data_IF_053188438725
#
_entry.id   IF_053188438725
#
_cell.length_a   1.000
_cell.length_b   1.000
_cell.length_c   1.000
_cell.angle_alpha   90.00
_cell.angle_beta   90.00
_cell.angle_gamma   90.00
#
_symmetry.space_group_name_H-M   'P 1'
#
loop_
_entity.id
_entity.type
_entity.pdbx_description
1 polymer ?
#
# COMPACT_ATOMS: atom_id res chain seq x y z
N UNK A 1 55.81 48.20 8.10
CA UNK A 1 54.79 48.83 7.76
C UNK A 1 53.53 47.80 7.31
N UNK A 2 52.68 47.73 7.70
CA UNK A 2 51.15 46.97 7.90
C UNK A 2 49.99 47.72 6.42
N UNK A 3 49.94 46.67 5.61
CA UNK A 3 48.37 46.36 5.57
C UNK A 3 47.74 45.56 5.41
N UNK A 4 46.76 44.97 5.83
CA UNK A 4 45.92 43.70 5.57
C UNK A 4 44.99 44.42 4.87
N UNK A 5 44.40 43.45 4.03
CA UNK A 5 42.90 43.46 3.39
C UNK A 5 42.79 41.69 3.36
N UNK A 6 41.89 41.36 4.21
CA UNK A 6 40.97 40.36 4.08
C UNK A 6 39.65 40.78 3.08
N UNK A 7 39.09 39.70 2.33
CA UNK A 7 38.00 39.45 2.12
C UNK A 7 37.53 38.09 2.22
N UNK A 8 36.95 38.15 3.44
CA UNK A 8 35.54 36.64 3.53
C UNK A 8 34.52 36.67 3.18
N UNK A 9 34.74 35.79 2.13
CA UNK A 9 33.04 35.37 1.18
C UNK A 9 32.58 34.43 1.34
N UNK A 10 31.94 33.64 2.19
CA UNK A 10 31.52 32.64 2.92
C UNK A 10 30.04 32.90 1.74
N UNK A 11 30.10 31.34 0.75
CA UNK A 11 29.10 31.38 0.05
C UNK A 11 28.59 29.79 -0.25
N UNK A 12 27.75 29.39 0.64
CA UNK A 12 26.83 28.21 0.90
C UNK A 12 26.21 27.40 -0.60
N UNK A 13 26.61 26.47 -1.23
CA UNK A 13 25.40 26.10 -2.51
C UNK A 13 25.96 24.65 -2.22
N UNK A 14 25.25 24.04 -1.31
CA UNK A 14 25.32 22.50 -1.36
C UNK A 14 24.60 21.71 -2.77
N UNK A 15 25.21 21.40 -3.59
CA UNK A 15 24.59 20.92 -5.00
C UNK A 15 24.16 19.77 -4.10
N UNK A 16 23.17 19.47 -4.12
CA UNK A 16 22.17 18.01 -4.05
C UNK A 16 21.71 17.78 -5.13
N UNK A 17 22.08 17.17 -5.79
CA UNK A 17 22.18 16.01 -7.41
C UNK A 17 21.07 15.31 -6.64
N UNK A 18 19.72 15.81 -6.76
CA UNK A 18 18.53 15.22 -6.68
C UNK A 18 18.70 15.22 -7.82
N UNK A 19 19.09 13.38 -8.17
CA UNK A 19 18.32 12.73 -9.35
C UNK A 19 16.55 12.86 -9.73
N UNK A 20 16.33 13.40 -10.67
CA UNK A 20 15.35 13.50 -11.07
C UNK A 20 14.07 11.85 -10.51
N UNK A 21 13.87 12.02 -9.48
CA UNK A 21 12.66 10.62 -9.53
C UNK A 21 11.56 11.12 -10.36
N UNK A 22 11.62 10.86 -11.58
CA UNK A 22 10.19 11.02 -13.09
C UNK A 22 8.88 10.18 -11.61
N UNK A 23 8.18 11.19 -11.43
CA UNK A 23 6.63 11.09 -11.00
C UNK A 23 5.78 9.77 -11.89
N UNK A 24 6.40 8.58 -11.86
CA UNK A 24 5.87 7.62 -12.32
C UNK A 24 4.17 7.82 -11.36
N UNK A 25 2.91 8.48 -12.36
CA UNK A 25 1.71 8.41 -11.68
C UNK A 25 1.59 6.98 -11.53
N UNK A 26 0.90 6.05 -10.92
CA UNK A 26 0.02 5.28 -11.45
C UNK A 26 -0.52 4.27 -12.04
N UNK A 27 -0.99 5.40 -13.10
CA UNK A 27 -1.09 5.64 -14.55
C UNK A 27 -0.03 4.11 -15.15
N UNK A 28 1.08 3.58 -14.62
CA UNK A 28 2.10 3.15 -15.86
C UNK A 28 2.43 2.19 -15.78
N UNK A 29 1.45 0.85 -14.48
CA UNK A 29 1.77 -0.08 -15.08
C UNK A 29 0.34 -1.07 -15.78
N UNK A 30 0.37 -0.87 -16.73
CA UNK A 30 -0.25 -1.01 -17.48
C UNK A 30 1.23 -2.82 -17.69
N UNK A 31 0.96 -3.91 -17.76
CA UNK A 31 1.38 -5.10 -17.85
C UNK A 31 1.53 -5.27 -19.51
N UNK A 32 1.97 -4.63 -20.29
CA UNK A 32 2.69 -4.61 -22.03
C UNK A 32 3.96 -4.76 -21.71
N UNK A 33 4.52 -6.02 -21.68
CA UNK A 33 6.20 -5.88 -21.51
C UNK A 33 6.39 -7.42 -20.99
N UNK A 34 5.48 -8.69 -21.32
CA UNK A 34 6.20 -10.08 -21.57
C UNK A 34 6.29 -10.15 -22.89
N UNK A 35 7.52 -9.98 -23.54
CA UNK A 35 8.07 -10.49 -24.65
C UNK A 35 8.65 -11.71 -24.40
N UNK A 36 8.06 -12.84 -25.75
CA UNK A 36 7.45 -14.00 -25.78
C UNK A 36 9.17 -14.11 -26.41
N UNK A 37 9.90 -14.96 -25.64
CA UNK A 37 11.06 -15.33 -26.05
C UNK A 37 12.14 -15.68 -24.45
N UNK A 38 12.39 -16.68 -24.05
CA UNK A 38 12.61 -18.41 -24.01
C UNK A 38 12.34 -19.18 -23.76
N UNK A 39 12.34 -20.58 -24.62
CA UNK A 39 11.76 -21.60 -24.57
C UNK A 39 11.63 -22.47 -22.47
N UNK A 40 10.93 -22.87 -21.86
CA UNK A 40 10.92 -23.65 -21.32
C UNK A 40 10.79 -25.03 -21.71
N UNK A 41 11.44 -25.91 -21.77
CA UNK A 41 11.61 -27.31 -22.45
C UNK A 41 10.62 -28.94 -21.39
N UNK A 42 9.74 -28.19 -21.05
CA UNK A 42 9.28 -29.17 -19.76
C UNK A 42 7.34 -29.29 -20.26
N UNK A 43 6.70 -29.46 -21.31
CA UNK A 43 5.46 -30.16 -21.74
C UNK A 43 6.12 -31.37 -22.41
N UNK A 44 6.74 -32.22 -22.15
CA UNK A 44 6.60 -33.73 -22.89
C UNK A 44 5.31 -34.08 -23.33
N UNK A 45 5.14 -34.49 -24.75
CA UNK A 45 3.63 -34.53 -25.33
C UNK A 45 3.97 -36.59 -25.04
N UNK A 46 2.72 -36.93 -25.10
CA UNK A 46 1.70 -37.58 -25.46
C UNK A 46 0.95 -38.81 -24.14
N UNK A 47 0.24 -38.66 -24.12
CA UNK A 47 -0.89 -39.94 -24.28
C UNK A 47 -2.16 -39.59 -25.15
N UNK A 48 -2.40 -40.27 -26.03
CA UNK A 48 -3.57 -40.58 -26.99
C UNK A 48 -4.41 -41.26 -26.40
N UNK A 49 -5.83 -41.40 -26.22
CA UNK A 49 -6.54 -42.43 -25.98
C UNK A 49 -7.87 -41.97 -25.13
N UNK A 50 -9.10 -42.19 -25.34
CA UNK A 50 -9.84 -42.77 -25.95
C UNK A 50 -11.43 -42.59 -26.23
N UNK A 51 -12.47 -42.59 -26.84
CA UNK A 51 -13.90 -42.22 -27.47
C UNK A 51 -14.43 -43.07 -26.26
N UNK A 52 -15.33 -41.95 -25.66
CA UNK A 52 -16.53 -42.99 -24.50
C UNK A 52 -18.00 -42.45 -24.78
N UNK A 53 -18.28 -42.06 -25.75
CA UNK A 53 -19.94 -41.70 -25.44
C UNK A 53 -20.37 -42.74 -24.49
N UNK A 54 -21.04 -41.80 -23.46
CA UNK A 54 -22.20 -42.19 -22.59
C UNK A 54 -23.16 -41.84 -22.22
N UNK A 55 -24.32 -41.87 -22.78
CA UNK A 55 -25.77 -40.75 -22.50
C UNK A 55 -26.58 -41.17 -21.70
N UNK A 56 -26.40 -40.59 -20.48
CA UNK A 56 -27.39 -40.87 -19.57
C UNK A 56 -27.18 -40.18 -18.09
N UNK A 57 -27.46 -39.53 -17.46
CA UNK A 57 -28.05 -39.27 -16.50
C UNK A 57 -27.86 -37.84 -15.93
N UNK A 58 -29.40 -36.99 -16.22
CA UNK A 58 -29.60 -35.78 -15.26
C UNK A 58 -29.59 -36.02 -13.99
N UNK A 59 -29.15 -35.00 -12.94
CA UNK A 59 -29.13 -34.95 -11.84
C UNK A 59 -29.00 -33.15 -11.67
N UNK A 60 -29.63 -32.23 -11.23
CA UNK A 60 -30.21 -31.47 -10.04
C UNK A 60 -29.03 -30.04 -10.49
N UNK A 61 -30.08 -29.38 -11.05
CA UNK A 61 -29.25 -27.74 -11.58
C UNK A 61 -29.49 -26.57 -11.11
N UNK A 62 -29.25 -27.19 -9.71
CA UNK A 62 -29.30 -26.60 -8.23
C UNK A 62 -28.48 -25.62 -7.24
N UNK A 63 -27.24 -26.19 -7.87
CA UNK A 63 -25.62 -26.22 -6.54
C UNK A 63 -24.61 -25.15 -7.31
N UNK A 64 -24.46 -24.89 -8.01
CA UNK A 64 -23.51 -24.35 -9.19
C UNK A 64 -22.95 -22.69 -9.00
N UNK A 65 -23.61 -21.87 -8.25
CA UNK A 65 -23.40 -20.36 -7.75
C UNK A 65 -22.67 -19.64 -6.79
N UNK A 66 -22.33 -20.86 -5.74
CA UNK A 66 -21.54 -19.90 -4.63
C UNK A 66 -20.39 -20.24 -4.07
N UNK A 67 -19.24 -20.87 -5.36
CA UNK A 67 -17.82 -21.12 -4.47
C UNK A 67 -16.98 -21.03 -5.51
N UNK A 68 -16.78 -19.52 -6.14
CA UNK A 68 -15.41 -19.23 -6.41
C UNK A 68 -15.03 -17.77 -5.90
N UNK A 69 -14.95 -17.53 -4.83
CA UNK A 69 -14.19 -16.37 -4.18
C UNK A 69 -13.04 -16.91 -3.71
N UNK A 70 -11.78 -17.08 -4.52
CA UNK A 70 -10.42 -17.74 -3.34
C UNK A 70 -8.77 -16.98 -3.32
N UNK A 71 -8.90 -16.89 -5.01
CA UNK A 71 -7.33 -16.76 -5.91
C UNK A 71 -7.11 -15.54 -5.58
N UNK A 72 -7.68 -14.26 -5.40
CA UNK A 72 -7.45 -13.03 -5.52
C UNK A 72 -7.81 -12.54 -3.67
N UNK A 73 -8.84 -12.76 -3.38
CA UNK A 73 -8.68 -13.01 -1.51
C UNK A 73 -7.30 -13.53 -0.97
N UNK A 74 -6.78 -14.66 -1.16
CA UNK A 74 -5.60 -14.94 -0.68
C UNK A 74 -4.25 -14.51 -1.01
N UNK A 75 -4.26 -13.71 -2.01
CA UNK A 75 -3.16 -13.60 -2.47
C UNK A 75 -3.06 -11.91 -1.76
N UNK A 76 -3.96 -11.17 -1.08
CA UNK A 76 -4.23 -10.20 -0.20
C UNK A 76 -4.25 -10.43 1.04
N UNK A 77 -4.25 -11.59 1.66
CA UNK A 77 -4.25 -11.77 3.17
C UNK A 77 -2.76 -12.24 3.04
N UNK A 78 -1.75 -13.12 2.22
CA UNK A 78 -0.44 -13.36 2.57
C UNK A 78 0.45 -12.21 2.21
N UNK A 79 0.05 -10.86 1.14
CA UNK A 79 0.79 -10.05 1.33
C UNK A 79 0.87 -8.67 2.72
N UNK A 80 -0.75 -8.82 3.09
CA UNK A 80 -0.63 -8.15 4.47
C UNK A 80 0.30 -9.04 5.64
N UNK A 81 0.06 -10.25 5.58
CA UNK A 81 1.10 -10.40 6.72
C UNK A 81 2.11 -10.93 6.75
N UNK A 82 3.00 -10.83 5.44
CA UNK A 82 4.47 -10.62 4.84
C UNK A 82 4.64 -9.12 5.13
N UNK A 83 3.90 -7.86 5.04
CA UNK A 83 4.04 -6.57 4.94
C UNK A 83 4.11 -6.73 7.10
N UNK A 84 2.83 -7.31 7.52
CA UNK A 84 2.91 -7.07 8.92
C UNK A 84 3.99 -7.48 9.98
N UNK A 85 4.61 -8.85 9.40
CA UNK A 85 5.79 -9.31 10.11
C UNK A 85 6.91 -8.50 9.82
N UNK A 86 7.22 -7.64 8.68
CA UNK A 86 8.53 -7.14 8.40
C UNK A 86 8.31 -5.44 8.70
N UNK A 87 6.84 -5.03 9.31
CA UNK A 87 6.60 -3.84 9.74
C UNK A 87 7.06 -3.61 11.54
N UNK A 88 6.84 -5.10 12.10
CA UNK A 88 7.48 -5.05 13.42
C UNK A 88 8.94 -4.55 13.56
N UNK A 89 10.17 -4.93 12.65
CA UNK A 89 11.31 -4.76 12.73
C UNK A 89 11.79 -3.23 11.68
N UNK A 90 11.08 -3.02 11.57
CA UNK A 90 11.18 -1.57 10.76
C UNK A 90 10.68 -0.15 11.65
N UNK A 91 9.87 -0.49 12.18
CA UNK A 91 9.31 0.57 12.86
C UNK A 91 9.88 0.97 14.09
N UNK A 92 11.19 0.37 14.67
CA UNK A 92 12.40 0.33 15.49
C UNK A 92 12.66 1.70 15.07
N UNK A 93 13.39 1.31 13.40
CA UNK A 93 14.11 2.50 12.83
C UNK A 93 13.73 3.46 12.49
N UNK A 94 12.36 3.30 12.30
CA UNK A 94 11.45 4.48 11.37
C UNK A 94 10.04 4.70 12.21
N UNK A 95 10.01 5.43 13.37
CA UNK A 95 8.79 5.87 14.15
C UNK A 95 7.30 6.18 13.72
N UNK A 96 7.79 7.10 12.21
CA UNK A 96 7.22 7.56 11.46
C UNK A 96 6.13 6.96 10.48
N UNK A 97 7.01 5.65 10.26
CA UNK A 97 6.01 4.40 9.25
C UNK A 97 4.62 4.34 9.20
N UNK A 98 3.98 4.32 10.47
CA UNK A 98 2.60 4.09 10.47
C UNK A 98 2.02 5.59 10.07
N UNK A 99 2.32 6.89 9.92
CA UNK A 99 1.95 8.49 9.94
C UNK A 99 2.27 7.81 8.14
N UNK A 100 3.26 7.28 7.71
CA UNK A 100 3.49 7.42 6.26
C UNK A 100 1.95 6.76 5.61
N UNK A 101 1.79 5.25 5.93
CA UNK A 101 0.55 4.61 5.96
C UNK A 101 -0.36 5.15 5.74
N UNK A 102 -1.03 5.84 6.90
CA UNK A 102 -2.37 6.90 7.41
C UNK A 102 -2.11 7.89 5.74
N UNK A 103 -1.10 8.44 5.97
CA UNK A 103 -0.76 9.52 4.78
C UNK A 103 -1.59 8.76 3.47
N UNK A 104 -0.79 7.68 2.80
CA UNK A 104 -0.59 7.47 1.74
C UNK A 104 -2.06 6.92 1.36
N UNK A 105 -3.20 6.23 2.41
CA UNK A 105 -4.20 5.69 2.47
C UNK A 105 -5.72 7.17 2.31
N UNK A 106 -5.22 7.89 2.87
CA UNK A 106 -6.12 9.48 2.79
C UNK A 106 -5.89 9.85 1.59
N UNK A 107 -4.38 9.95 0.85
CA UNK A 107 -4.31 10.58 -0.10
C UNK A 107 -5.28 9.78 -0.84
N UNK A 108 -4.54 8.46 -1.36
CA UNK A 108 -5.18 7.76 -2.40
C UNK A 108 -6.77 7.89 -2.21
N UNK A 109 -7.61 8.02 -0.55
CA UNK A 109 -8.85 7.80 -1.01
C UNK A 109 -9.64 8.95 -1.63
N UNK A 110 -8.49 9.90 -1.44
CA UNK A 110 -9.17 11.38 -2.05
C UNK A 110 -9.25 11.67 -3.57
N UNK A 111 -7.99 10.75 -4.15
CA UNK A 111 -7.99 10.44 -5.60
C UNK A 111 -9.15 9.74 -6.15
N UNK A 112 -9.27 8.44 -5.56
CA UNK A 112 -10.30 7.59 -5.62
C UNK A 112 -12.16 8.41 -5.98
N UNK A 113 -12.05 9.72 -4.82
CA UNK A 113 -13.25 10.13 -4.61
C UNK A 113 -13.07 11.20 -5.77
N UNK A 114 -12.16 11.63 -6.52
CA UNK A 114 -12.25 12.63 -7.17
C UNK A 114 -12.48 12.22 -8.58
N UNK A 115 -11.79 10.69 -8.74
CA UNK A 115 -12.70 9.65 -10.03
C UNK A 115 -14.11 9.19 -10.06
N UNK A 116 -14.66 9.36 -8.67
CA UNK A 116 -16.06 8.60 -8.63
C UNK A 116 -17.03 9.59 -9.54
N UNK A 117 -16.46 10.70 -10.33
CA UNK A 117 -17.10 11.10 -11.32
C UNK A 117 -17.11 10.70 -12.99
N UNK A 118 -16.35 10.03 -12.64
CA UNK A 118 -16.16 8.99 -14.39
C UNK A 118 -16.82 7.38 -13.44
N UNK A 119 -16.33 6.93 -12.67
CA UNK A 119 -16.23 5.78 -12.06
C UNK A 119 -17.56 5.57 -10.87
N UNK A 120 -18.85 5.46 -10.87
CA UNK A 120 -19.71 5.95 -9.97
C UNK A 120 -19.22 5.01 -8.52
N UNK A 121 -18.83 3.86 -8.82
CA UNK A 121 -19.02 2.74 -7.74
C UNK A 121 -17.71 3.04 -6.85
N UNK A 122 -16.81 3.98 -7.36
CA UNK A 122 -15.91 4.35 -6.03
C UNK A 122 -16.26 5.79 -5.07
N UNK A 123 -17.45 5.76 -5.19
CA UNK A 123 -18.30 6.48 -3.78
C UNK A 123 -18.44 5.69 -3.06
N UNK A 124 -18.48 4.33 -3.25
CA UNK A 124 -18.24 3.18 -2.34
C UNK A 124 -17.61 3.32 -1.10
N UNK A 125 -17.25 3.17 -0.67
CA UNK A 125 -16.02 2.97 0.46
C UNK A 125 -15.34 1.75 0.76
N UNK A 126 -16.31 0.55 0.80
CA UNK A 126 -15.93 -0.73 0.69
C UNK A 126 -14.91 -0.87 -0.34
N UNK A 127 -15.45 -0.41 -1.83
CA UNK A 127 -14.60 -0.22 -2.87
C UNK A 127 -13.56 0.31 -3.24
N UNK A 128 -13.79 1.33 -2.74
CA UNK A 128 -12.19 2.17 -2.43
C UNK A 128 -11.00 1.30 -1.18
N UNK A 129 -11.81 0.89 -0.38
CA UNK A 129 -11.01 0.06 0.55
C UNK A 129 -10.07 -1.29 -0.58
N UNK A 130 -10.85 -1.73 -1.22
CA UNK A 130 -10.48 -3.11 -1.60
C UNK A 130 -9.35 -2.48 -2.91
N UNK A 131 -9.71 -1.53 -3.31
CA UNK A 131 -8.74 -0.96 -4.68
C UNK A 131 -7.36 -0.21 -3.87
N UNK A 132 -7.36 0.29 -2.76
CA UNK A 132 -6.54 0.59 -1.99
C UNK A 132 -5.18 -0.86 -1.58
N UNK A 133 -5.82 -1.80 -0.99
CA UNK A 133 -5.24 -2.94 -0.68
C UNK A 133 -4.51 -3.24 -2.14
N UNK A 134 -5.32 -3.53 -3.21
CA UNK A 134 -4.49 -4.08 -4.46
C UNK A 134 -3.16 -3.69 -4.77
N UNK A 135 -3.61 -1.92 -4.51
CA UNK A 135 -2.55 -1.34 -4.88
C UNK A 135 -1.18 -1.38 -3.96
N UNK A 136 -1.56 -1.52 -2.78
CA UNK A 136 -0.91 -1.29 -2.12
C UNK A 136 0.29 -2.83 -2.16
N UNK A 137 -0.68 -3.85 -2.08
CA UNK A 137 0.01 -5.50 -2.63
C UNK A 137 0.80 -5.40 -3.87
N UNK A 138 0.52 -4.76 -4.63
CA UNK A 138 1.27 -4.54 -6.01
C UNK A 138 2.53 -3.95 -5.53
N UNK A 139 2.81 -3.04 -4.55
CA UNK A 139 3.93 -2.01 -4.58
C UNK A 139 5.04 -3.15 -3.35
N UNK A 140 3.87 -3.53 -2.35
CA UNK A 140 4.39 -5.04 -1.29
C UNK A 140 5.55 -6.36 -2.74
N UNK A 141 4.70 -6.52 -3.70
CA UNK A 141 5.15 -7.81 -4.25
C UNK A 141 6.36 -7.25 -5.05
N UNK A 142 6.30 -5.93 -6.20
CA UNK A 142 7.28 -5.56 -6.47
C UNK A 142 8.76 -5.10 -5.68
N UNK A 143 8.37 -4.77 -4.12
CA UNK A 143 9.30 -4.53 -3.37
C UNK A 143 10.29 -5.96 -3.20
N UNK A 144 9.31 -7.07 -3.07
CA UNK A 144 9.57 -8.55 -2.67
C UNK A 144 10.24 -8.98 -3.85
N UNK A 145 9.88 -8.97 -5.24
CA UNK A 145 10.67 -9.10 -6.50
C UNK A 145 11.98 -8.62 -6.77
N UNK A 146 11.94 -7.16 -6.35
CA UNK A 146 13.68 -7.23 -6.49
C UNK A 146 14.30 -6.96 -4.99
N UNK A 147 13.75 -7.74 -3.91
CA UNK A 147 14.51 -8.45 -2.47
C UNK A 147 14.45 -7.25 -1.74
N UNK A 148 13.58 -6.07 -2.16
CA UNK A 148 14.00 -4.69 -0.96
C UNK A 148 12.91 -5.20 0.18
N UNK A 149 12.96 -4.52 1.11
CA UNK A 149 12.76 -4.89 2.10
C UNK A 149 11.03 -3.32 1.82
N UNK A 150 9.65 -4.50 1.79
CA UNK A 150 8.58 -3.99 1.72
C UNK A 150 7.95 -2.90 2.61
N UNK A 151 8.45 -2.63 3.90
CA UNK A 151 8.06 -1.51 4.64
C UNK A 151 8.59 -0.03 4.09
N UNK A 152 10.18 -0.71 3.76
CA UNK A 152 10.98 0.52 3.25
C UNK A 152 10.45 0.68 2.11
N UNK A 153 10.00 0.40 0.83
CA UNK A 153 9.33 0.40 -0.10
C UNK A 153 8.44 1.55 0.14
N UNK A 154 7.20 1.23 0.76
CA UNK A 154 6.22 1.60 0.88
C UNK A 154 6.31 3.13 1.64
N UNK A 155 7.29 3.09 2.77
CA UNK A 155 7.58 4.44 3.03
C UNK A 155 8.14 5.41 2.16
N UNK A 156 9.12 4.87 1.13
CA UNK A 156 10.17 5.80 0.01
C UNK A 156 8.89 5.66 -0.61
N UNK A 157 7.50 4.97 -0.74
CA UNK A 157 6.45 5.76 -2.11
C UNK A 157 6.01 6.80 -0.89
N UNK A 158 5.29 6.52 0.15
CA UNK A 158 4.87 7.59 0.86
C UNK A 158 5.63 9.06 0.53
N UNK A 159 6.67 9.45 0.56
CA UNK A 159 7.85 10.21 0.82
C UNK A 159 7.84 10.95 -0.88
N UNK A 160 7.56 9.75 -1.70
CA UNK A 160 7.33 10.53 -2.72
C UNK A 160 6.56 11.28 -3.29
N UNK A 161 5.07 10.50 -2.58
CA UNK A 161 3.61 11.41 -2.90
C UNK A 161 4.04 13.11 -1.93
N UNK A 162 4.90 13.03 -1.10
CA UNK A 162 5.24 14.25 -0.04
C UNK A 162 4.68 14.26 1.35
N UNK A 163 5.03 13.11 1.58
CA UNK A 163 4.69 12.78 3.04
C UNK A 163 6.18 13.20 3.71
N UNK A 164 6.32 13.81 4.85
CA UNK A 164 6.54 14.45 5.49
C UNK A 164 6.57 14.33 7.11
N UNK A 165 7.75 13.61 7.79
CA UNK A 165 7.00 12.96 9.18
C UNK A 165 7.38 14.16 10.22
N UNK A 166 8.13 15.23 10.02
CA UNK A 166 8.01 16.80 10.65
C UNK A 166 6.48 17.53 10.69
N UNK A 167 5.81 17.54 9.09
CA UNK A 167 4.73 17.76 8.73
C UNK A 167 3.17 17.31 9.26
N UNK A 168 3.46 15.87 9.34
CA UNK A 168 2.75 14.83 9.47
C UNK A 168 2.42 14.45 11.35
N UNK A 169 3.58 14.43 11.94
CA UNK A 169 3.49 14.71 13.31
C UNK A 169 2.62 15.76 14.00
N UNK A 170 2.43 16.40 13.60
CA UNK A 170 1.27 17.63 13.57
C UNK A 170 -0.44 17.65 13.33
N UNK A 171 -0.52 16.75 12.48
CA UNK A 171 -2.17 16.15 11.82
C UNK A 171 -2.45 15.06 12.32
N UNK A 172 -1.26 13.45 12.14
CA UNK A 172 -1.53 12.46 12.43
C UNK A 172 -1.30 11.64 13.93
N UNK A 173 -0.64 12.53 14.74
CA UNK A 173 0.27 11.97 15.61
C UNK A 173 -0.30 11.57 16.50
N UNK A 174 0.18 10.06 17.06
CA UNK A 174 -0.44 9.40 18.20
C UNK A 174 -1.68 10.05 18.91
N UNK A 175 -2.73 9.50 19.49
CA UNK A 175 -3.65 9.67 19.44
C UNK A 175 -3.85 9.68 21.47
N UNK A 176 -3.77 11.21 21.16
CA UNK A 176 -3.53 11.85 22.61
C UNK A 176 -4.80 12.06 23.00
N UNK A 177 -4.95 12.32 24.79
CA UNK A 177 -5.97 12.23 25.34
C UNK A 177 -6.75 13.81 25.15
N UNK A 178 -5.92 14.73 24.42
CA UNK A 178 -6.32 15.62 23.95
C UNK A 178 -6.84 15.77 22.39
N UNK A 179 -6.24 15.46 21.70
CA UNK A 179 -6.66 14.28 20.22
C UNK A 179 -8.33 14.03 20.36
N UNK A 180 -8.57 12.46 21.48
CA UNK A 180 -9.76 12.24 21.62
C UNK A 180 -10.49 13.08 22.55
N UNK A 181 -10.49 13.90 23.24
CA UNK A 181 -11.10 15.13 23.61
C UNK A 181 -12.06 15.88 22.72
N UNK A 182 -10.49 16.05 21.66
CA UNK A 182 -11.15 16.98 20.65
C UNK A 182 -12.18 16.41 19.43
N UNK A 183 -12.11 14.99 19.41
CA UNK A 183 -13.22 13.99 18.44
C UNK A 183 -14.56 14.34 18.67
N UNK A 184 -15.11 14.12 18.00
CA UNK A 184 -16.96 14.50 17.96
C UNK A 184 -16.97 12.87 18.29
N UNK A 185 -18.58 12.76 19.11
CA UNK A 185 -18.94 11.56 19.88
C UNK A 185 -18.79 10.73 18.25
N UNK A 186 -19.55 10.90 17.42
CA UNK A 186 -19.45 9.99 16.61
C UNK A 186 -18.24 9.36 16.03
N UNK A 187 -17.32 10.00 16.14
CA UNK A 187 -16.05 9.43 15.33
C UNK A 187 -15.14 8.79 16.54
N UNK A 188 -15.28 9.51 17.81
CA UNK A 188 -14.73 8.04 19.14
C UNK A 188 -15.63 7.31 19.53
N UNK A 189 -16.83 6.96 19.18
CA UNK A 189 -17.31 5.64 18.93
C UNK A 189 -16.33 4.46 17.75
N UNK A 190 -16.77 4.87 16.90
CA UNK A 190 -16.02 4.62 15.71
C UNK A 190 -14.24 3.81 15.90
N UNK A 191 -14.10 5.47 16.23
CA UNK A 191 -12.36 4.54 16.32
C UNK A 191 -11.78 4.17 17.82
N UNK A 192 -12.87 4.05 18.94
CA UNK A 192 -12.67 3.41 20.13
C UNK A 192 -13.30 1.91 20.19
N UNK A 193 -14.25 1.53 19.15
CA UNK A 193 -14.36 0.24 18.92
C UNK A 193 -13.00 -0.40 18.18
N UNK A 194 -12.45 0.13 17.33
CA UNK A 194 -11.51 -0.09 17.35
C UNK A 194 -9.80 0.02 17.76
N UNK A 195 -10.01 0.41 18.28
CA UNK A 195 -8.85 0.99 18.97
C UNK A 195 -9.09 1.28 20.63
N UNK A 196 -9.50 0.13 21.69
CA UNK A 196 -10.03 0.21 22.92
C UNK A 196 -8.71 -0.19 23.54
N UNK A 197 -8.01 -0.99 23.28
CA UNK A 197 -6.54 -1.08 23.81
C UNK A 197 -5.44 0.34 24.01
N UNK A 198 -5.69 0.65 22.84
CA UNK A 198 -5.01 2.08 23.02
C UNK A 198 -5.30 2.97 24.12
N UNK A 199 -6.95 2.86 23.87
CA UNK A 199 -7.43 3.96 25.16
C UNK A 199 -7.17 3.16 26.14
N UNK A 200 -7.46 1.73 26.46
CA UNK A 200 -6.77 1.72 27.69
C UNK A 200 -5.32 2.42 28.31
N UNK A 201 -4.41 1.71 27.43
CA UNK A 201 -2.97 2.78 27.74
C UNK A 201 -3.00 3.93 27.94
N UNK A 202 -3.57 4.43 27.11
CA UNK A 202 -3.58 6.23 27.17
C UNK A 202 -4.11 6.34 28.78
N UNK A 203 -5.14 5.67 29.32
CA UNK A 203 -5.63 5.61 30.42
C UNK A 203 -5.05 5.59 31.97
N UNK A 204 -4.11 5.08 31.27
CA UNK A 204 -2.67 4.33 32.54
C UNK A 204 -3.19 2.94 33.02
N UNK A 205 -3.77 2.42 32.72
CA UNK A 205 -4.52 0.71 32.66
C UNK A 205 -3.64 -0.31 32.18
#
# INVERSE_FOLDING_TARGET
>A
MSDTMGISGAGNETGLGGEGYETAGWQGYSGEGLTEEEGSPFFDKGILADGGEDAGQAPGDDGAEHMRPRAADRQGDAVIEALEERMNNFEEDSPDFEDALVYLAQRRSRELIAYAAVEPRLRDDGVRARQMEIELGQIVAAALHRGEHPAEAVYAFARGYGFDAGKVAGRAGKMTLKKLAAMREQDFGRWYENNGETFRKLMGG
#
